data_IF_487257004180
#
_entry.id   IF_487257004180
#
_cell.length_a   1.000
_cell.length_b   1.000
_cell.length_c   1.000
_cell.angle_alpha   90.00
_cell.angle_beta   90.00
_cell.angle_gamma   90.00
#
_symmetry.space_group_name_H-M   'P 1'
#
loop_
_entity.id
_entity.type
_entity.pdbx_description
1 polymer ?
#
# COMPACT_ATOMS: atom_id res chain seq x y z
N UNK A 1 12.34 -4.83 16.31
CA UNK A 1 10.92 -5.38 15.40
C UNK A 1 10.80 -4.80 13.88
N UNK A 2 10.41 -4.90 12.95
CA UNK A 2 10.07 -4.17 11.63
C UNK A 2 9.57 -2.50 11.98
N UNK A 3 8.33 -2.97 12.78
CA UNK A 3 8.07 -1.41 13.10
C UNK A 3 9.14 -0.50 13.75
N UNK A 4 10.18 -0.79 14.95
CA UNK A 4 10.90 0.08 15.24
C UNK A 4 11.91 0.09 14.12
N UNK A 5 12.64 -0.70 13.25
CA UNK A 5 13.31 -0.73 11.84
C UNK A 5 13.11 1.01 11.44
N UNK A 6 11.69 0.78 10.74
CA UNK A 6 10.60 1.66 9.61
C UNK A 6 10.93 3.06 10.36
N UNK A 7 10.77 3.26 11.65
CA UNK A 7 10.88 4.37 12.67
C UNK A 7 12.27 4.84 12.65
N UNK A 8 13.29 3.99 13.27
CA UNK A 8 14.44 4.40 13.09
C UNK A 8 15.53 4.98 12.00
N UNK A 9 14.94 4.26 11.04
CA UNK A 9 15.42 4.33 9.45
C UNK A 9 14.69 5.70 8.54
N UNK A 10 13.48 6.18 9.11
CA UNK A 10 12.56 6.69 8.17
C UNK A 10 12.28 6.48 6.90
N UNK A 11 11.72 5.39 7.02
CA UNK A 11 10.96 4.55 5.67
C UNK A 11 9.86 4.06 5.91
N UNK A 12 9.34 3.98 4.56
CA UNK A 12 7.89 3.70 4.26
C UNK A 12 8.41 1.69 5.09
N UNK A 13 7.27 1.65 6.01
CA UNK A 13 6.90 0.03 6.48
C UNK A 13 7.07 -1.03 5.33
N UNK A 14 6.38 -0.77 4.06
CA UNK A 14 6.45 -1.87 2.93
C UNK A 14 7.96 -2.04 2.54
N UNK A 15 8.72 -1.42 2.52
CA UNK A 15 9.68 -1.14 2.03
C UNK A 15 10.58 -2.12 3.00
N UNK A 16 10.53 -1.78 4.38
CA UNK A 16 11.08 -2.62 5.55
C UNK A 16 10.68 -3.94 5.74
N UNK A 17 9.19 -4.09 5.52
CA UNK A 17 8.81 -5.51 5.28
C UNK A 17 9.85 -6.42 3.94
N UNK A 18 9.69 -6.08 3.12
CA UNK A 18 10.60 -6.43 1.79
C UNK A 18 12.06 -6.52 1.48
N UNK A 19 12.76 -5.61 2.85
CA UNK A 19 13.79 -5.99 2.96
C UNK A 19 13.73 -6.87 4.36
N UNK A 20 13.45 -7.51 5.10
CA UNK A 20 13.51 -7.87 6.35
C UNK A 20 12.35 -9.34 5.77
N UNK A 21 11.80 -9.34 5.18
CA UNK A 21 10.96 -10.39 4.88
C UNK A 21 10.85 -11.53 3.61
N UNK A 22 11.18 -10.54 2.52
CA UNK A 22 11.35 -10.72 1.08
C UNK A 22 9.65 -10.51 0.30
N UNK A 23 8.74 -10.65 1.18
CA UNK A 23 7.38 -9.82 0.75
C UNK A 23 6.96 -8.50 1.92
N UNK A 24 6.06 -7.32 1.44
CA UNK A 24 5.22 -6.44 2.37
C UNK A 24 3.76 -7.28 2.56
N UNK A 25 3.11 -6.30 2.83
CA UNK A 25 1.77 -6.55 3.66
C UNK A 25 0.62 -6.82 2.33
N UNK A 26 1.39 -6.29 1.36
CA UNK A 26 0.07 -6.70 -0.03
C UNK A 26 0.43 -7.70 -0.43
N UNK A 27 1.56 -8.45 -0.17
CA UNK A 27 1.43 -10.14 -0.58
C UNK A 27 0.49 -10.62 0.11
N UNK A 28 0.41 -10.40 1.17
CA UNK A 28 0.17 -11.26 2.41
C UNK A 28 -1.60 -10.89 2.31
N UNK A 29 -1.78 -9.58 2.39
CA UNK A 29 -3.40 -9.45 1.57
C UNK A 29 -4.22 -10.00 -0.06
N UNK A 30 -2.99 -10.23 -0.83
CA UNK A 30 -3.43 -10.90 -1.75
C UNK A 30 -3.84 -12.30 -2.05
N UNK A 31 -3.07 -12.57 -0.87
CA UNK A 31 -3.10 -14.61 -0.75
C UNK A 31 -4.59 -14.50 0.13
N UNK A 32 -4.46 -13.39 1.11
CA UNK A 32 -5.57 -14.35 2.17
C UNK A 32 -7.15 -13.53 0.77
N UNK A 33 -7.15 -12.66 0.32
CA UNK A 33 -8.29 -12.35 -0.42
C UNK A 33 -8.85 -13.31 -1.52
N UNK A 34 -7.84 -13.84 -2.35
CA UNK A 34 -8.02 -15.16 -2.95
C UNK A 34 -8.06 -16.36 -2.08
N UNK A 35 -7.81 -16.77 -0.85
CA UNK A 35 -8.29 -17.65 0.06
C UNK A 35 -10.09 -17.53 0.52
N UNK A 36 -10.38 -16.08 0.82
CA UNK A 36 -12.07 -15.44 0.92
C UNK A 36 -13.02 -15.70 0.02
N UNK A 37 -11.79 -15.58 -1.61
CA UNK A 37 -12.26 -15.70 -2.96
C UNK A 37 -12.81 -14.78 -3.19
N UNK A 38 -12.57 -13.73 -2.44
CA UNK A 38 -13.40 -11.96 -3.04
C UNK A 38 -12.60 -11.53 -4.39
N UNK A 39 -13.94 -10.56 -5.70
CA UNK A 39 -13.33 -10.54 -6.40
C UNK A 39 -12.31 -10.17 -6.97
N UNK A 40 -11.49 -10.31 -7.37
CA UNK A 40 -9.76 -9.69 -7.75
C UNK A 40 -9.69 -8.50 -8.34
N UNK A 41 -10.99 -7.60 -8.64
CA UNK A 41 -10.24 -6.36 -8.65
C UNK A 41 -10.44 -5.49 -6.91
N UNK A 42 -10.71 -6.43 -5.97
CA UNK A 42 -10.66 -6.03 -4.59
C UNK A 42 -8.91 -6.49 -4.22
N UNK A 43 -8.25 -7.35 -5.02
CA UNK A 43 -7.22 -8.22 -5.06
C UNK A 43 -6.36 -6.85 -5.43
N UNK A 44 -6.26 -6.31 -6.63
CA UNK A 44 -5.57 -5.85 -7.54
C UNK A 44 -5.41 -4.41 -6.97
N UNK A 45 -6.21 -3.44 -6.25
CA UNK A 45 -6.92 -2.16 -5.63
C UNK A 45 -5.91 -2.13 -4.20
N UNK A 46 -5.60 -3.48 -3.98
CA UNK A 46 -4.96 -3.44 -2.39
C UNK A 46 -3.68 -4.36 -2.32
N UNK A 47 -3.34 -4.34 -3.76
CA UNK A 47 -2.05 -5.07 -3.93
C UNK A 47 -1.26 -4.05 -4.59
N UNK A 48 -1.41 -3.23 -5.36
CA UNK A 48 -1.12 -2.18 -6.40
C UNK A 48 -0.96 -0.49 -5.73
N UNK A 49 -1.57 -0.46 -4.85
CA UNK A 49 -2.06 0.91 -4.11
C UNK A 49 -0.57 1.78 -3.88
N UNK A 50 0.64 0.56 -3.69
CA UNK A 50 1.92 1.24 -3.29
C UNK A 50 2.54 1.63 -4.92
N UNK A 51 2.07 1.19 -6.12
CA UNK A 51 2.24 1.59 -7.96
C UNK A 51 0.99 1.58 -8.24
N UNK A 52 0.41 2.30 -8.08
CA UNK A 52 -1.29 2.35 -8.96
C UNK A 52 -1.24 1.81 -10.99
N UNK A 53 -0.16 2.38 -11.35
CA UNK A 53 0.06 2.71 -12.14
C UNK A 53 0.56 1.54 -13.17
N UNK A 54 0.73 0.42 -12.72
CA UNK A 54 1.38 -1.20 -12.44
C UNK A 54 -0.28 -2.23 -12.48
N UNK A 55 -1.24 -1.41 -12.20
CA UNK A 55 -2.71 -2.29 -11.67
C UNK A 55 -2.98 -2.38 -13.41
N UNK A 56 -4.39 -3.88 -13.21
CA UNK A 56 -4.74 -4.06 -14.71
C UNK A 56 -5.64 -2.72 -14.72
N UNK A 57 -6.33 -2.49 -13.84
CA UNK A 57 -7.08 -1.62 -13.72
C UNK A 57 -6.48 -0.11 -12.55
N UNK A 58 -5.70 0.86 -13.02
CA UNK A 58 -5.20 1.95 -12.36
C UNK A 58 -6.34 3.01 -11.66
N UNK A 59 -6.80 3.40 -12.49
CA UNK A 59 -8.22 4.22 -11.70
C UNK A 59 -8.17 3.57 -10.08
N UNK A 60 -8.89 2.19 -9.92
CA UNK A 60 -9.36 2.13 -8.57
C UNK A 60 -8.24 1.96 -7.37
N UNK A 61 -6.71 1.37 -8.31
CA UNK A 61 -6.20 1.39 -7.43
C UNK A 61 -5.89 2.92 -6.97
N UNK A 62 -5.53 3.64 -7.69
CA UNK A 62 -5.18 5.11 -7.56
C UNK A 62 -6.28 5.89 -6.28
N UNK A 63 -7.08 5.51 -6.52
CA UNK A 63 -8.57 6.03 -5.54
C UNK A 63 -8.09 5.32 -3.91
N UNK A 64 -7.63 3.94 -3.69
CA UNK A 64 -6.64 3.61 -2.71
C UNK A 64 -5.51 4.26 -2.18
N UNK A 65 -4.39 4.10 -3.31
CA UNK A 65 -3.85 5.37 -3.00
C UNK A 65 -3.88 6.54 -2.75
N UNK A 66 -5.00 7.39 -3.21
CA UNK A 66 -4.62 8.62 -2.62
C UNK A 66 -5.64 8.46 -1.18
N UNK A 67 -6.33 7.26 -1.04
CA UNK A 67 -7.30 7.07 0.24
C UNK A 67 -5.74 6.91 1.23
N UNK A 68 -5.24 6.02 1.02
CA UNK A 68 -4.34 5.93 2.11
C UNK A 68 -3.09 6.94 2.17
N UNK A 69 -2.45 8.21 1.49
CA UNK A 69 -2.12 9.21 1.67
C UNK A 69 -3.02 10.30 2.22
N UNK A 70 -4.22 10.67 2.34
CA UNK A 70 -4.89 10.91 3.83
C UNK A 70 -5.00 10.52 4.34
N UNK A 71 -4.96 9.66 4.62
CA UNK A 71 -5.33 9.07 5.73
C UNK A 71 -3.66 9.12 6.80
N UNK A 72 -2.81 8.31 6.18
CA UNK A 72 -1.74 8.94 6.91
C UNK A 72 -1.64 10.00 7.52
N UNK A 73 -1.30 11.47 6.72
CA UNK A 73 -1.14 12.61 6.43
C UNK A 73 -2.42 13.66 7.67
N UNK A 74 -3.51 12.87 7.41
CA UNK A 74 -4.58 13.12 9.03
C UNK A 74 -4.14 12.35 9.99
N UNK A 75 -3.12 11.47 10.05
CA UNK A 75 -3.27 10.76 11.41
C UNK A 75 -4.23 9.68 11.81
N UNK A 76 -5.06 9.50 10.61
CA UNK A 76 -6.51 8.74 10.68
C UNK A 76 -5.97 7.41 10.75
N UNK A 77 -5.74 6.88 12.28
CA UNK A 77 -5.34 4.94 12.38
C UNK A 77 -3.93 4.98 11.23
N UNK A 78 -3.21 4.00 11.54
CA UNK A 78 -1.70 3.64 10.88
C UNK A 78 -1.51 2.41 10.36
N UNK A 79 -1.93 1.31 10.69
CA UNK A 79 -1.81 -0.03 10.60
C UNK A 79 -0.25 -0.59 10.74
N UNK A 80 0.48 0.34 11.47
CA UNK A 80 1.89 0.45 11.84
C UNK A 80 2.33 1.46 10.91
N UNK A 81 1.89 2.04 9.70
CA UNK A 81 2.98 2.80 8.89
C UNK A 81 2.82 4.17 9.74
N UNK A 82 3.83 5.15 9.36
CA UNK A 82 4.24 6.00 10.78
C UNK A 82 4.50 7.64 9.33
N UNK A 83 4.76 7.41 8.19
CA UNK A 83 5.05 8.20 7.27
C UNK A 83 4.04 8.59 6.15
N UNK A 84 3.73 9.37 5.63
CA UNK A 84 2.70 9.64 4.53
C UNK A 84 3.72 9.30 2.85
N UNK A 85 3.14 7.85 2.78
CA UNK A 85 3.78 7.52 1.02
C UNK A 85 3.42 8.46 0.35
N UNK A 86 4.72 8.42 -0.44
CA UNK A 86 4.95 9.15 -1.46
C UNK A 86 3.60 9.30 -2.84
N UNK A 87 3.21 10.72 -3.16
CA UNK A 87 2.35 11.10 -4.08
C UNK A 87 2.58 10.06 -5.80
N UNK A 88 1.88 9.04 -6.30
CA UNK A 88 1.92 8.75 -8.03
C UNK A 88 1.66 9.66 -8.45
N UNK A 89 2.31 10.87 -9.00
CA UNK A 89 1.91 11.62 -10.14
C UNK A 89 1.64 11.55 -11.46
N UNK A 90 2.00 10.07 -11.59
CA UNK A 90 1.44 9.98 -12.92
C UNK A 90 0.05 9.07 -12.86
N UNK A 91 -0.12 8.80 -11.85
CA UNK A 91 -1.36 7.82 -11.18
C UNK A 91 -2.42 8.98 -10.77
N UNK A 92 -2.28 10.36 -10.27
CA UNK A 92 -3.00 11.61 -10.06
C UNK A 92 -3.39 12.12 -11.46
N UNK A 93 -2.33 12.05 -12.66
CA UNK A 93 -2.80 12.97 -13.59
C UNK A 93 -4.03 12.21 -14.62
N UNK A 94 -3.93 10.97 -14.16
CA UNK A 94 -4.75 9.81 -15.04
C UNK A 94 -6.02 9.64 -14.73
N UNK A 95 -6.53 10.09 -13.58
CA UNK A 95 -8.03 10.27 -12.88
C UNK A 95 -8.68 11.66 -13.59
#
# INVERSE_FOLDING_TARGET
>A
NILSRARSTDMLLYLQENDSLGCNHTHIVKQLLQQWKLPMVLENNVFFHHDPCEAPQPVPATLVHLADIMTNGLGIGTSGERFVPPLDNDAWNAL
#
